data_IF_998906944981
#
_entry.id   IF_998906944981
#
_cell.length_a   1.000
_cell.length_b   1.000
_cell.length_c   1.000
_cell.angle_alpha   90.00
_cell.angle_beta   90.00
_cell.angle_gamma   90.00
#
_symmetry.space_group_name_H-M   'P 1'
#
loop_
_entity.id
_entity.type
_entity.pdbx_description
1 polymer ?
#
# COMPACT_ATOMS: atom_id res chain seq x y z
N UNK A 1 11.12 18.26 -4.94
CA UNK A 1 11.60 18.04 -3.51
C UNK A 1 11.67 16.75 -3.49
N UNK A 2 12.58 16.31 -2.57
CA UNK A 2 12.89 14.96 -2.11
C UNK A 2 14.10 15.15 -1.00
N UNK A 3 13.24 14.57 0.17
CA UNK A 3 13.66 13.79 1.28
C UNK A 3 13.69 12.42 1.91
N UNK A 4 14.32 11.92 2.43
CA UNK A 4 14.55 10.90 3.13
C UNK A 4 15.21 11.10 4.51
N UNK A 5 13.91 10.46 5.44
CA UNK A 5 13.75 10.48 6.95
C UNK A 5 14.15 9.13 7.30
N UNK A 6 14.84 8.92 8.45
CA UNK A 6 15.05 7.78 9.45
C UNK A 6 14.75 8.16 10.88
N UNK A 7 13.83 6.66 11.54
CA UNK A 7 13.39 6.59 13.37
C UNK A 7 13.66 5.76 13.55
N UNK A 8 13.94 5.91 14.51
CA UNK A 8 14.90 4.57 15.52
C UNK A 8 15.08 4.82 16.99
N UNK A 9 14.20 3.72 17.57
CA UNK A 9 14.03 3.31 18.65
C UNK A 9 14.29 2.22 19.41
N UNK A 10 14.05 1.87 20.87
CA UNK A 10 14.29 0.65 20.91
C UNK A 10 13.21 -0.66 20.37
N UNK A 11 12.52 -0.26 19.62
CA UNK A 11 11.53 -1.37 19.37
C UNK A 11 11.43 -1.32 17.60
N UNK A 12 11.56 -0.35 16.99
CA UNK A 12 11.29 0.37 15.63
C UNK A 12 12.66 0.79 14.83
N UNK A 13 12.45 0.28 13.32
CA UNK A 13 14.13 1.04 12.56
C UNK A 13 12.83 1.06 11.72
N UNK A 14 12.45 2.43 11.38
CA UNK A 14 11.68 3.23 10.22
C UNK A 14 12.36 3.53 9.34
N UNK A 15 11.99 3.76 7.81
CA UNK A 15 12.15 4.91 7.04
C UNK A 15 11.00 5.54 6.52
N UNK A 16 10.92 7.33 6.36
CA UNK A 16 10.44 7.63 5.39
C UNK A 16 10.78 8.62 4.48
N UNK A 17 9.83 8.44 3.47
CA UNK A 17 10.64 9.58 2.03
C UNK A 17 9.92 10.21 1.41
N UNK A 18 10.23 11.47 0.60
CA UNK A 18 8.70 11.90 0.08
C UNK A 18 9.89 12.22 -1.43
N UNK A 19 8.77 12.58 -2.57
CA UNK A 19 9.58 12.97 -3.53
C UNK A 19 8.13 13.32 -4.46
N UNK A 20 8.56 14.98 -4.48
CA UNK A 20 7.43 15.77 -5.34
C UNK A 20 8.30 15.99 -7.00
N UNK A 21 7.04 15.65 -7.46
CA UNK A 21 7.19 15.51 -9.36
C UNK A 21 6.16 16.32 -9.78
N UNK A 22 6.13 17.80 -10.04
CA UNK A 22 5.18 18.42 -10.33
C UNK A 22 4.08 19.03 -9.27
N UNK A 23 2.83 18.39 -9.89
CA UNK A 23 1.80 18.56 -9.26
C UNK A 23 1.40 17.73 -8.62
N UNK A 24 2.12 16.48 -8.46
CA UNK A 24 2.07 15.11 -7.30
C UNK A 24 3.39 14.95 -6.57
N UNK A 25 3.38 14.09 -5.23
CA UNK A 25 4.09 13.54 -4.60
C UNK A 25 4.24 11.96 -4.26
N UNK A 26 5.23 11.37 -4.05
CA UNK A 26 5.37 9.94 -3.98
C UNK A 26 5.87 10.15 -2.62
N UNK A 27 5.34 9.38 -1.53
CA UNK A 27 5.57 9.34 -0.38
C UNK A 27 6.06 7.43 -0.05
N UNK A 28 7.35 7.03 0.63
CA UNK A 28 7.44 5.24 0.27
C UNK A 28 8.31 5.32 2.06
N UNK A 29 7.38 4.67 2.93
CA UNK A 29 7.62 3.71 4.18
C UNK A 29 7.71 2.65 4.56
N UNK A 30 7.92 2.55 5.63
CA UNK A 30 8.35 1.23 6.52
C UNK A 30 9.18 0.91 7.14
N UNK A 31 9.24 -0.62 7.79
CA UNK A 31 10.68 -0.76 8.88
C UNK A 31 11.56 -0.87 7.35
N UNK A 32 13.26 -0.59 8.02
CA UNK A 32 13.88 -1.05 7.48
C UNK A 32 14.62 -2.23 6.96
N UNK A 33 13.71 -3.16 7.22
CA UNK A 33 13.85 -4.82 6.87
C UNK A 33 12.61 -5.40 6.44
N UNK A 34 11.53 -4.72 6.16
CA UNK A 34 10.07 -5.15 5.69
C UNK A 34 9.98 -4.48 4.03
N UNK A 35 9.07 -5.17 3.78
CA UNK A 35 8.67 -4.66 2.43
C UNK A 35 8.13 -3.21 2.47
N UNK A 36 8.61 -2.27 1.41
CA UNK A 36 7.90 -0.94 1.43
C UNK A 36 6.74 -0.76 1.22
N UNK A 37 6.14 0.45 1.42
CA UNK A 37 4.75 0.81 1.48
C UNK A 37 5.32 2.01 0.61
N UNK A 38 4.45 2.34 -0.37
CA UNK A 38 4.39 3.40 -1.66
C UNK A 38 2.98 4.08 -1.77
N UNK A 39 2.64 5.14 -1.28
CA UNK A 39 1.77 6.11 -1.57
C UNK A 39 1.71 7.39 -2.02
N UNK A 40 1.02 7.96 -3.33
CA UNK A 40 0.92 8.69 -4.25
C UNK A 40 -0.14 9.74 -4.19
N UNK A 41 0.37 11.53 -4.35
CA UNK A 41 -0.78 11.93 -4.28
C UNK A 41 -0.81 13.04 -5.56
N UNK A 42 -1.75 13.51 -5.88
CA UNK A 42 -1.45 14.24 -7.17
C UNK A 42 -2.56 15.28 -6.87
N UNK A 43 -2.44 16.63 -7.24
CA UNK A 43 -3.06 17.51 -7.11
C UNK A 43 -3.32 18.39 -8.26
N UNK A 44 -4.37 19.47 -8.22
CA UNK A 44 -4.82 20.56 -8.96
C UNK A 44 -3.43 21.35 -9.30
N UNK A 45 -2.71 21.62 -8.73
CA UNK A 45 -1.45 21.87 -8.58
C UNK A 45 0.03 22.17 -7.97
N UNK A 46 1.03 22.63 -8.75
CA UNK A 46 2.08 22.21 -7.62
C UNK A 46 2.38 23.22 -6.85
N UNK A 47 1.37 24.22 -6.51
CA UNK A 47 1.75 24.39 -5.07
C UNK A 47 0.87 24.21 -4.07
N UNK A 48 -0.18 23.54 -4.34
CA UNK A 48 -0.83 23.29 -3.09
C UNK A 48 0.14 21.42 -2.91
N UNK A 49 0.46 21.11 -3.89
CA UNK A 49 1.03 19.59 -3.58
C UNK A 49 2.61 20.02 -2.97
N UNK A 50 3.51 20.59 -3.11
CA UNK A 50 4.34 21.01 -2.24
C UNK A 50 4.08 22.05 -0.93
N UNK A 51 2.77 22.87 -0.73
CA UNK A 51 2.38 23.31 0.70
C UNK A 51 2.41 21.77 1.39
N UNK A 52 1.64 21.17 0.78
CA UNK A 52 1.43 19.67 1.55
C UNK A 52 2.41 18.64 1.61
N UNK A 53 3.40 18.50 0.96
CA UNK A 53 4.74 17.65 0.95
C UNK A 53 5.49 18.53 2.19
N UNK A 54 5.22 19.95 2.39
CA UNK A 54 5.96 20.79 3.45
C UNK A 54 5.71 20.17 4.84
N UNK A 55 3.95 20.19 4.39
CA UNK A 55 3.23 19.61 5.95
C UNK A 55 3.84 18.61 6.60
N UNK A 56 4.01 17.73 5.81
CA UNK A 56 4.20 16.23 6.00
C UNK A 56 5.33 15.89 6.60
N UNK A 57 6.68 16.68 5.92
CA UNK A 57 7.80 16.51 5.98
C UNK A 57 7.84 17.19 7.24
N UNK A 58 7.59 18.60 7.85
CA UNK A 58 7.84 19.45 8.90
C UNK A 58 6.92 18.58 10.03
N UNK A 59 5.90 18.09 10.05
CA UNK A 59 4.70 16.62 10.58
C UNK A 59 5.87 15.41 11.29
N UNK A 60 7.03 14.64 10.12
CA UNK A 60 7.79 13.94 10.77
C UNK A 60 9.14 14.02 10.97
N UNK A 61 9.05 14.93 11.13
CA UNK A 61 10.58 15.71 11.72
C UNK A 61 10.04 16.13 13.22
N UNK A 62 9.04 16.48 13.37
CA UNK A 62 8.31 17.29 14.86
C UNK A 62 8.31 15.77 15.81
N UNK A 63 7.63 14.97 14.78
CA UNK A 63 7.94 13.21 15.34
C UNK A 63 9.40 12.46 15.83
N UNK A 64 9.92 13.32 15.49
CA UNK A 64 11.86 12.81 16.12
C UNK A 64 12.25 11.76 15.26
N UNK A 65 11.40 12.28 13.82
CA UNK A 65 12.52 11.02 12.45
C UNK A 65 13.28 12.39 11.98
N UNK A 66 14.54 12.14 11.76
CA UNK A 66 15.78 12.66 11.35
C UNK A 66 16.29 12.85 9.91
N UNK A 67 16.74 13.66 9.47
CA UNK A 67 16.98 13.46 8.44
C UNK A 67 18.11 12.89 8.36
N UNK A 68 18.37 11.80 6.91
CA UNK A 68 18.77 10.80 6.27
C UNK A 68 20.08 11.39 5.87
N UNK A 69 21.15 11.55 6.18
CA UNK A 69 22.27 12.40 4.97
C UNK A 69 22.54 11.67 3.56
N UNK A 70 21.99 12.39 2.84
CA UNK A 70 21.71 11.78 1.67
C UNK A 70 22.93 12.32 0.90
N UNK A 71 23.70 10.79 0.78
CA UNK A 71 24.95 10.54 -0.26
C UNK A 71 24.03 10.83 -1.65
N UNK A 72 24.79 11.73 -2.54
CA UNK A 72 24.24 11.14 -3.75
C UNK A 72 25.21 10.13 -4.57
N UNK A 73 24.12 9.15 -5.06
CA UNK A 73 24.51 7.99 -5.53
C UNK A 73 25.74 8.72 -6.32
N UNK A 74 26.66 9.12 -6.57
CA UNK A 74 27.49 9.35 -7.91
C UNK A 74 28.46 7.90 -8.21
N UNK A 75 28.08 8.01 -9.40
CA UNK A 75 28.75 6.72 -10.40
C UNK A 75 30.23 7.04 -10.22
N UNK A 76 31.08 6.22 -9.68
CA UNK A 76 32.64 6.15 -10.26
C UNK A 76 33.37 5.71 -8.88
N UNK A 77 33.73 4.54 -9.38
CA UNK A 77 34.69 3.75 -10.04
C UNK A 77 35.29 2.41 -9.86
N UNK A 78 35.34 1.05 -10.56
CA UNK A 78 35.93 -0.33 -10.10
C UNK A 78 36.26 -1.20 -8.85
N UNK A 79 34.97 -1.82 -8.71
CA UNK A 79 35.26 -2.91 -7.98
C UNK A 79 34.29 -3.93 -8.39
N UNK A 80 34.59 -5.16 -9.28
CA UNK A 80 34.33 -5.97 -9.84
C UNK A 80 33.76 -7.17 -8.67
N UNK A 81 32.58 -6.46 -7.55
CA UNK A 81 31.54 -7.45 -6.88
C UNK A 81 30.61 -8.16 -7.64
N UNK A 82 30.27 -9.14 -8.07
CA UNK A 82 28.95 -9.48 -8.17
C UNK A 82 27.93 -8.87 -7.57
N UNK A 83 26.79 -8.07 -8.67
CA UNK A 83 25.32 -7.81 -7.83
C UNK A 83 24.89 -9.73 -7.48
N UNK A 84 24.77 -9.82 -6.58
CA UNK A 84 24.09 -11.09 -5.87
C UNK A 84 22.62 -10.06 -6.12
N UNK A 85 21.89 -10.37 -6.85
CA UNK A 85 20.42 -10.78 -6.92
C UNK A 85 20.41 -11.51 -5.71
N UNK A 86 19.56 -10.77 -4.48
CA UNK A 86 19.24 -11.52 -3.53
C UNK A 86 17.97 -11.78 -4.10
N UNK A 87 18.22 -13.09 -4.27
CA UNK A 87 17.21 -13.95 -5.05
C UNK A 87 15.72 -14.01 -3.67
N UNK A 88 15.06 -13.22 -3.73
CA UNK A 88 13.55 -13.14 -3.19
C UNK A 88 13.44 -14.44 -2.76
N UNK A 89 13.34 -15.19 -1.49
CA UNK A 89 12.72 -16.28 -1.01
C UNK A 89 11.68 -16.45 -1.18
N UNK A 90 10.93 -16.02 -2.09
CA UNK A 90 9.68 -16.32 -2.39
C UNK A 90 9.64 -16.55 -3.69
N UNK A 91 9.63 -17.93 -4.50
CA UNK A 91 9.25 -18.43 -5.83
C UNK A 91 7.60 -17.25 -6.16
N UNK A 92 7.32 -16.55 -5.35
CA UNK A 92 5.80 -15.81 -6.26
C UNK A 92 6.14 -14.85 -7.64
N UNK A 93 7.30 -14.85 -7.80
CA UNK A 93 7.61 -14.52 -9.64
C UNK A 93 7.55 -15.06 -10.32
N UNK A 94 8.25 -16.74 -9.80
CA UNK A 94 8.51 -17.43 -11.09
C UNK A 94 6.81 -18.27 -11.31
N UNK A 95 5.65 -18.40 -10.09
CA UNK A 95 5.07 -18.81 -10.33
C UNK A 95 4.23 -17.91 -11.45
N UNK A 96 4.17 -16.42 -11.55
CA UNK A 96 3.80 -15.28 -12.02
C UNK A 96 4.10 -15.02 -13.75
N UNK A 97 5.23 -15.46 -13.55
CA UNK A 97 6.42 -15.93 -15.14
C UNK A 97 5.84 -17.16 -15.95
N UNK A 98 5.19 -18.05 -15.34
CA UNK A 98 4.97 -19.34 -15.71
C UNK A 98 3.25 -19.40 -16.01
N UNK A 99 2.97 -18.57 -15.30
CA UNK A 99 0.98 -17.99 -15.76
C UNK A 99 0.82 -17.35 -17.04
N UNK A 100 1.91 -16.22 -17.03
CA UNK A 100 1.73 -15.08 -17.93
C UNK A 100 1.95 -15.32 -19.30
N UNK A 101 2.97 -16.91 -19.13
CA UNK A 101 3.25 -17.33 -20.82
C UNK A 101 1.80 -18.44 -21.37
N UNK A 102 0.65 -18.29 -20.06
CA UNK A 102 -0.16 -19.16 -20.45
C UNK A 102 -0.56 -18.69 -22.06
N UNK A 103 -1.37 -19.42 -22.91
CA UNK A 103 -2.48 -19.08 -24.01
C UNK A 103 -3.22 -18.52 -23.73
N UNK A 104 -4.03 -18.16 -22.61
CA UNK A 104 -5.05 -18.05 -22.67
C UNK A 104 -5.24 -16.88 -21.07
N UNK A 105 -4.36 -15.29 -21.65
CA UNK A 105 -3.82 -14.75 -20.18
C UNK A 105 -5.01 -14.27 -19.18
N UNK A 106 -6.11 -14.07 -20.04
CA UNK A 106 -6.94 -13.57 -19.16
C UNK A 106 -7.96 -14.57 -18.18
N UNK A 107 -8.12 -16.13 -18.69
CA UNK A 107 -8.47 -16.82 -17.83
C UNK A 107 -7.35 -17.29 -16.90
N UNK A 108 -5.95 -17.25 -17.57
CA UNK A 108 -5.08 -17.38 -16.09
C UNK A 108 -4.77 -16.11 -15.05
N UNK A 109 -5.64 -15.13 -15.38
CA UNK A 109 -5.59 -13.96 -14.60
C UNK A 109 -7.05 -14.18 -13.45
N UNK A 110 -8.00 -14.79 -13.75
CA UNK A 110 -9.40 -15.07 -13.13
C UNK A 110 -9.06 -15.97 -11.87
N UNK A 111 -8.14 -16.85 -11.66
CA UNK A 111 -8.40 -17.82 -10.61
C UNK A 111 -7.70 -17.16 -9.36
N UNK A 112 -6.39 -16.47 -9.72
CA UNK A 112 -5.75 -15.57 -8.61
C UNK A 112 -6.44 -15.01 -8.13
N UNK A 113 -7.58 -14.19 -8.70
CA UNK A 113 -8.22 -12.63 -8.18
C UNK A 113 -9.41 -13.27 -7.70
N UNK A 114 -9.99 -14.48 -7.72
CA UNK A 114 -11.17 -15.21 -7.73
C UNK A 114 -11.79 -14.88 -6.00
N UNK A 115 -10.78 -14.90 -4.91
CA UNK A 115 -11.11 -14.37 -4.05
C UNK A 115 -11.50 -13.22 -3.39
N UNK A 116 -11.43 -11.96 -4.59
CA UNK A 116 -11.82 -10.92 -4.49
C UNK A 116 -13.37 -10.79 -5.22
N UNK A 117 -13.80 -12.05 -5.01
CA UNK A 117 -15.35 -12.11 -5.85
C UNK A 117 -16.20 -12.54 -4.21
N UNK A 118 -15.85 -12.56 -3.61
CA UNK A 118 -16.76 -13.30 -2.40
C UNK A 118 -18.04 -13.18 -2.15
N UNK A 119 -19.13 -12.49 -2.98
CA UNK A 119 -20.35 -12.26 -3.16
C UNK A 119 -21.22 -12.92 -4.08
N UNK A 120 -22.23 -13.49 -4.63
CA UNK A 120 -23.24 -13.99 -5.23
C UNK A 120 -23.19 -12.96 -6.65
N UNK A 121 -22.56 -13.57 -7.66
CA UNK A 121 -22.80 -12.13 -9.15
C UNK A 121 -21.39 -10.95 -9.00
N UNK A 122 -20.44 -11.38 -7.80
CA UNK A 122 -19.14 -10.49 -8.19
C UNK A 122 -18.43 -11.27 -9.32
N UNK A 123 -18.21 -12.64 -9.60
CA UNK A 123 -17.18 -13.14 -10.08
C UNK A 123 -17.60 -12.53 -11.70
N UNK A 124 -18.93 -12.54 -12.50
CA UNK A 124 -18.96 -11.70 -13.58
C UNK A 124 -18.15 -10.75 -13.78
N UNK A 125 -18.36 -9.51 -12.65
CA UNK A 125 -17.89 -8.68 -12.43
C UNK A 125 -16.52 -8.46 -12.59
N UNK A 126 -15.81 -9.52 -11.71
CA UNK A 126 -15.06 -9.48 -11.80
C UNK A 126 -13.73 -10.09 -12.78
N UNK A 127 -14.52 -10.84 -14.00
CA UNK A 127 -14.35 -11.22 -14.89
C UNK A 127 -14.65 -10.25 -16.64
N UNK A 128 -15.02 -9.60 -16.00
CA UNK A 128 -15.61 -8.05 -17.18
C UNK A 128 -14.05 -7.19 -17.04
N UNK A 129 -13.62 -7.25 -15.37
CA UNK A 129 -13.02 -6.72 -15.22
C UNK A 129 -11.56 -6.97 -15.81
N UNK A 130 -11.21 -8.25 -15.62
CA UNK A 130 -10.52 -8.86 -16.31
C UNK A 130 -10.07 -8.95 -17.71
N UNK A 131 -10.75 -8.99 -18.01
CA UNK A 131 -10.71 -9.03 -19.83
C UNK A 131 -10.44 -7.19 -20.42
N UNK A 132 -10.35 -6.71 -19.59
CA UNK A 132 -9.49 -5.33 -19.94
C UNK A 132 -8.40 -5.47 -20.07
N UNK A 133 -7.85 -6.18 -19.09
CA UNK A 133 -5.98 -6.10 -18.85
C UNK A 133 -5.64 -6.00 -20.20
N UNK A 134 -4.70 -5.06 -20.59
CA UNK A 134 -4.21 -5.18 -22.20
C UNK A 134 -2.51 -5.69 -21.91
N UNK A 135 -2.10 -5.55 -20.73
CA UNK A 135 -0.71 -5.75 -20.74
C UNK A 135 -0.18 -6.49 -19.17
N UNK A 136 0.23 -7.35 -18.79
CA UNK A 136 0.67 -7.97 -17.59
C UNK A 136 2.54 -8.28 -17.16
N UNK A 137 2.70 -7.67 -16.38
CA UNK A 137 3.63 -6.91 -16.17
C UNK A 137 4.88 -7.53 -14.90
N UNK A 138 5.83 -7.74 -14.69
CA UNK A 138 6.53 -8.07 -13.32
C UNK A 138 6.98 -7.28 -12.92
N UNK A 139 7.01 -6.12 -11.60
CA UNK A 139 7.58 -5.38 -11.00
C UNK A 139 8.14 -5.52 -9.45
N UNK A 140 8.95 -4.58 -8.98
CA UNK A 140 9.42 -4.99 -7.78
C UNK A 140 8.10 -4.92 -6.79
N UNK A 141 7.67 -4.58 -6.63
CA UNK A 141 6.25 -4.55 -6.15
C UNK A 141 5.12 -5.66 -6.07
N UNK A 142 5.09 -6.20 -7.22
CA UNK A 142 4.50 -7.30 -7.62
C UNK A 142 3.59 -7.78 -8.84
N UNK A 143 2.91 -8.34 -9.09
CA UNK A 143 2.14 -8.27 -10.58
C UNK A 143 1.08 -6.83 -10.84
N UNK A 144 1.83 -6.31 -11.71
CA UNK A 144 0.67 -5.18 -12.35
C UNK A 144 -0.19 -5.66 -13.49
N UNK A 145 -1.24 -5.43 -13.36
CA UNK A 145 -2.17 -5.72 -14.58
C UNK A 145 -2.50 -4.37 -14.70
N UNK A 146 -2.45 -3.90 -16.45
CA UNK A 146 -2.26 -2.45 -17.02
C UNK A 146 -3.31 -2.50 -17.67
N UNK A 147 -5.02 -1.48 -17.41
CA UNK A 147 -5.94 -1.72 -17.95
C UNK A 147 -5.86 -0.35 -19.04
N UNK A 148 -6.97 -0.27 -20.30
CA UNK A 148 -6.98 1.05 -20.87
C UNK A 148 -6.93 1.89 -20.26
N UNK A 149 -6.57 3.18 -20.76
CA UNK A 149 -6.98 4.63 -19.72
C UNK A 149 -5.54 4.80 -18.82
N UNK A 150 -4.72 3.71 -18.73
CA UNK A 150 -3.79 4.29 -17.92
C UNK A 150 -4.14 3.67 -16.34
N UNK A 151 -5.65 2.59 -15.83
CA UNK A 151 -5.54 2.38 -14.70
C UNK A 151 -4.60 1.17 -14.70
N UNK A 152 -4.38 1.01 -13.65
CA UNK A 152 -3.19 -0.49 -13.11
C UNK A 152 -3.86 -1.04 -11.53
N UNK A 153 -4.31 -2.42 -11.89
CA UNK A 153 -4.02 -3.28 -10.59
C UNK A 153 -2.36 -3.89 -10.23
N UNK A 154 -2.11 -3.69 -9.07
CA UNK A 154 -1.09 -3.77 -8.73
C UNK A 154 -1.11 -4.52 -7.48
N UNK A 155 -0.70 -5.92 -7.43
CA UNK A 155 -0.74 -7.09 -6.91
C UNK A 155 0.37 -8.31 -5.94
N UNK A 156 0.70 -6.87 -4.60
CA UNK A 156 2.33 -7.56 -4.31
C UNK A 156 1.91 -9.19 -3.41
N UNK A 157 2.91 -9.37 -3.21
CA UNK A 157 3.24 -10.82 -2.86
C UNK A 157 2.09 -11.61 -1.72
N UNK A 158 1.94 -13.06 -1.55
CA UNK A 158 1.69 -13.01 -0.44
C UNK A 158 1.99 -12.94 0.73
N UNK A 159 0.98 -12.21 1.76
CA UNK A 159 1.22 -11.78 3.26
C UNK A 159 1.68 -13.21 4.12
N UNK A 160 2.64 -13.20 4.63
CA UNK A 160 2.69 -13.92 6.10
C UNK A 160 1.68 -13.98 7.03
N UNK A 161 0.79 -15.16 7.09
CA UNK A 161 -0.62 -15.05 7.82
C UNK A 161 -0.45 -14.71 9.35
N UNK A 162 0.75 -15.34 9.83
CA UNK A 162 1.42 -15.11 11.25
C UNK A 162 1.28 -13.44 11.60
N UNK A 163 1.67 -12.82 10.56
CA UNK A 163 1.80 -11.58 11.06
C UNK A 163 0.10 -10.92 11.34
N UNK A 164 -0.92 -11.57 10.71
CA UNK A 164 -2.34 -11.26 10.62
C UNK A 164 -2.97 -11.83 11.88
N UNK A 165 -2.40 -12.31 12.70
CA UNK A 165 -3.31 -13.27 13.79
C UNK A 165 -4.33 -12.18 14.66
N UNK A 166 -4.02 -11.11 14.58
CA UNK A 166 -4.74 -9.66 15.47
C UNK A 166 -5.96 -9.23 14.64
N UNK A 167 -6.04 -9.61 13.09
CA UNK A 167 -6.93 -9.00 12.01
C UNK A 167 -8.10 -9.66 12.06
N UNK A 168 -9.36 -9.67 11.68
CA UNK A 168 -10.15 -9.77 11.02
C UNK A 168 -10.00 -11.55 11.20
N UNK A 169 -10.66 -12.58 10.40
CA UNK A 169 -10.12 -14.01 9.80
C UNK A 169 -10.27 -13.63 8.11
N UNK A 170 -11.50 -12.93 7.72
CA UNK A 170 -11.34 -12.51 6.39
C UNK A 170 -10.38 -11.74 5.82
N UNK A 171 -9.95 -10.63 6.39
CA UNK A 171 -8.81 -10.18 6.27
C UNK A 171 -7.28 -10.87 6.18
N UNK A 172 -7.26 -11.93 6.95
CA UNK A 172 -6.19 -12.73 6.83
C UNK A 172 -6.11 -13.69 5.45
N UNK A 173 -7.29 -14.28 5.31
CA UNK A 173 -7.23 -14.90 3.91
C UNK A 173 -7.55 -14.06 2.92
N UNK A 174 -7.61 -12.52 2.71
CA UNK A 174 -7.35 -12.03 1.68
C UNK A 174 -5.72 -11.90 1.62
N UNK A 175 -5.27 -11.44 2.93
CA UNK A 175 -3.54 -11.15 2.79
C UNK A 175 -2.97 -12.45 2.70
N UNK A 176 -3.66 -13.51 2.41
CA UNK A 176 -2.85 -14.98 1.96
C UNK A 176 -2.88 -14.94 0.66
N UNK A 177 -3.46 -14.11 -0.19
CA UNK A 177 -3.25 -14.34 -1.59
C UNK A 177 -2.42 -13.02 -2.20
N UNK A 178 -2.33 -11.76 -1.36
CA UNK A 178 -1.42 -10.31 -1.57
C UNK A 178 -1.73 -9.58 -0.23
N UNK A 179 -0.52 -9.56 0.09
CA UNK A 179 -0.24 -9.05 1.01
C UNK A 179 -0.54 -6.64 0.51
N UNK A 180 -0.33 -6.68 -0.24
CA UNK A 180 -0.62 -5.49 -0.76
C UNK A 180 -1.70 -5.42 -1.94
N UNK A 181 -3.18 -4.48 -2.41
CA UNK A 181 -3.31 -4.42 -3.56
C UNK A 181 -4.03 -3.50 -4.28
N UNK A 182 -3.61 -2.91 -4.74
CA UNK A 182 -3.71 -1.58 -5.32
C UNK A 182 -4.65 -0.87 -6.46
N UNK A 183 -5.93 -0.61 -6.40
CA UNK A 183 -6.69 -0.29 -7.87
C UNK A 183 -6.35 1.44 -8.37
N UNK A 184 -5.38 1.62 -9.42
CA UNK A 184 -5.00 3.09 -8.99
C UNK A 184 -5.04 3.51 -10.66
N UNK A 185 -5.24 4.88 -11.08
CA UNK A 185 -5.54 5.52 -12.27
C UNK A 185 -4.03 5.54 -12.52
N UNK A 186 -3.90 6.31 -13.63
CA UNK A 186 -2.49 7.06 -14.66
C UNK A 186 -1.92 7.73 -13.67
N UNK A 187 -2.43 8.76 -13.08
CA UNK A 187 -1.90 9.05 -11.78
C UNK A 187 -1.51 8.79 -10.42
N UNK A 188 -1.82 7.77 -9.85
CA UNK A 188 -1.45 6.59 -8.90
C UNK A 188 -2.54 7.08 -8.09
N UNK A 189 -3.30 7.46 -8.42
CA UNK A 189 -4.81 7.70 -7.52
C UNK A 189 -5.77 6.58 -7.43
N UNK A 190 -6.43 6.22 -6.12
CA UNK A 190 -6.60 5.25 -6.30
C UNK A 190 -7.04 4.28 -4.84
N UNK A 191 -7.56 2.83 -4.79
CA UNK A 191 -7.85 2.67 -3.37
C UNK A 191 -7.06 1.11 -3.08
N UNK A 192 -6.42 0.88 -1.85
CA UNK A 192 -5.40 0.23 -1.27
C UNK A 192 -5.72 -0.35 -0.36
N UNK A 193 -5.98 -1.67 -0.32
CA UNK A 193 -5.54 -3.07 0.37
C UNK A 193 -4.65 -2.76 1.04
N UNK A 194 -4.29 -3.21 2.04
CA UNK A 194 -2.96 -3.01 2.76
C UNK A 194 -3.02 -3.22 4.27
N UNK A 195 -2.32 -3.87 5.34
CA UNK A 195 -2.23 -3.22 6.88
C UNK A 195 -1.26 -1.90 7.01
N UNK A 196 -2.28 -1.00 7.01
CA UNK A 196 -1.61 0.37 7.32
C UNK A 196 -1.23 0.64 8.87
N UNK A 197 0.26 0.87 8.70
CA UNK A 197 0.46 1.03 10.21
C UNK A 197 0.27 2.40 10.26
N UNK A 198 -0.80 3.25 10.94
CA UNK A 198 -1.25 4.37 10.72
C UNK A 198 -1.15 4.78 12.75
N UNK A 199 -0.57 5.89 12.97
CA UNK A 199 -0.19 6.32 14.22
C UNK A 199 -1.86 7.22 14.17
N UNK A 200 -2.89 7.07 14.54
CA UNK A 200 -4.26 7.53 14.18
C UNK A 200 -4.11 9.24 14.94
N UNK A 201 -3.79 9.24 16.29
CA UNK A 201 -3.41 10.65 16.33
C UNK A 201 -2.75 11.68 15.32
N UNK A 202 -1.83 11.18 14.47
CA UNK A 202 -0.77 11.66 14.46
C UNK A 202 -0.89 11.70 12.31
N UNK A 203 -1.78 10.74 11.86
CA UNK A 203 -1.84 10.78 10.22
C UNK A 203 -2.87 10.69 10.25
N UNK A 204 -4.12 10.50 11.23
CA UNK A 204 -5.42 10.88 10.92
C UNK A 204 -6.05 12.07 11.50
N UNK A 205 -5.54 13.08 12.32
CA UNK A 205 -5.44 14.34 12.82
C UNK A 205 -6.56 14.09 13.94
N UNK A 206 -6.79 12.57 15.07
CA UNK A 206 -7.48 12.90 15.95
C UNK A 206 -7.48 13.26 17.06
N UNK A 207 -8.28 13.72 17.83
CA UNK A 207 -8.31 14.08 19.38
C UNK A 207 -8.05 13.41 19.88
N UNK A 208 -6.73 12.97 20.87
CA UNK A 208 -6.21 11.75 22.13
C UNK A 208 -7.88 12.16 23.09
N UNK A 209 -8.19 13.35 22.97
CA UNK A 209 -9.63 13.33 24.11
C UNK A 209 -10.91 13.08 24.19
N UNK A 210 -11.14 12.44 22.59
CA UNK A 210 -12.34 12.32 21.86
C UNK A 210 -12.31 10.51 21.73
N UNK A 211 -11.15 10.06 21.61
CA UNK A 211 -10.78 8.31 21.55
C UNK A 211 -10.77 7.53 23.14
N UNK A 212 -11.73 8.36 23.96
CA UNK A 212 -11.53 8.02 25.19
C UNK A 212 -12.03 6.71 25.52
N UNK A 213 -12.66 5.98 24.74
CA UNK A 213 -13.16 4.69 25.14
C UNK A 213 -11.92 3.37 24.10
N UNK A 214 -11.09 3.89 23.43
CA UNK A 214 -10.36 2.72 22.53
C UNK A 214 -8.32 3.40 22.33
N UNK A 215 -7.88 2.35 22.92
CA UNK A 215 -6.68 2.53 22.86
C UNK A 215 -6.24 2.58 20.98
N UNK A 216 -5.47 3.24 20.06
CA UNK A 216 -5.23 3.53 19.30
C UNK A 216 -4.62 2.54 18.56
N UNK A 217 -3.63 1.40 19.56
CA UNK A 217 -3.14 0.49 18.69
C UNK A 217 -4.33 -0.27 18.54
N UNK A 218 -5.11 -0.42 18.60
CA UNK A 218 -6.87 -1.23 18.46
C UNK A 218 -7.27 -1.26 17.00
N UNK A 219 -6.90 0.21 16.80
CA UNK A 219 -7.61 0.41 15.24
C UNK A 219 -6.92 0.11 13.75
N UNK A 220 -7.80 -0.56 13.45
CA UNK A 220 -7.28 -1.60 11.86
C UNK A 220 -7.63 -0.87 10.68
N UNK A 221 -7.03 -0.19 10.39
CA UNK A 221 -7.71 0.09 8.64
C UNK A 221 -6.73 -0.52 7.40
N UNK A 222 -7.87 -1.68 7.33
CA UNK A 222 -7.53 -2.34 5.90
C UNK A 222 -7.11 -1.55 4.81
N UNK A 223 -7.87 -0.76 4.50
CA UNK A 223 -8.19 -0.06 3.27
C UNK A 223 -8.22 1.49 3.52
N UNK A 224 -7.81 2.02 2.39
CA UNK A 224 -7.79 3.11 2.15
C UNK A 224 -7.53 3.99 1.14
N UNK A 225 -7.80 5.73 0.24
CA UNK A 225 -7.58 5.92 -0.85
C UNK A 225 -7.02 7.31 -0.83
N UNK A 226 -5.90 6.99 0.02
CA UNK A 226 -4.92 8.65 0.69
C UNK A 226 -5.97 9.26 0.94
N UNK A 227 -6.93 9.57 0.92
CA UNK A 227 -7.86 10.63 1.79
C UNK A 227 -8.86 10.27 2.99
N UNK A 228 -9.44 9.21 2.71
CA UNK A 228 -10.11 8.40 2.83
C UNK A 228 -10.24 6.86 3.32
N UNK A 229 -10.93 6.28 4.76
CA UNK A 229 -9.86 5.38 5.09
C UNK A 229 -11.10 3.92 5.34
N UNK A 230 -11.66 2.93 5.36
CA UNK A 230 -12.32 2.23 5.95
C UNK A 230 -11.46 1.09 7.01
N UNK A 231 -12.58 1.12 8.66
CA UNK A 231 -11.61 0.89 9.66
C UNK A 231 -12.60 -0.22 10.41
N UNK A 232 -12.26 -1.18 10.74
CA UNK A 232 -12.82 -2.02 11.30
C UNK A 232 -13.42 -1.03 12.64
N UNK A 233 -15.18 -1.34 12.81
CA UNK A 233 -15.56 -0.82 13.91
C UNK A 233 -15.30 -1.70 14.90
N UNK A 234 -15.31 -0.89 16.23
CA UNK A 234 -14.82 -1.35 17.42
C UNK A 234 -16.18 -2.86 18.26
N UNK A 235 -17.37 -1.96 18.30
CA UNK A 235 -18.62 -3.00 18.89
C UNK A 235 -19.40 -3.43 17.74
N UNK A 236 -19.78 -2.45 16.62
CA UNK A 236 -20.54 -3.48 15.33
C UNK A 236 -19.82 -4.78 14.68
N UNK A 237 -20.68 -5.45 14.47
CA UNK A 237 -20.13 -6.81 13.71
C UNK A 237 -20.83 -6.56 12.13
N UNK A 238 -20.17 -7.70 11.08
CA UNK A 238 -20.93 -8.26 10.00
C UNK A 238 -21.43 -9.58 10.07
N UNK A 239 -22.19 -9.61 9.22
CA UNK A 239 -23.26 -10.93 8.88
C UNK A 239 -22.12 -11.73 9.37
N UNK A 240 -20.44 -12.27 9.27
CA UNK A 240 -20.06 -13.20 9.44
C UNK A 240 -19.70 -13.51 10.95
N UNK A 241 -20.18 -12.38 12.02
CA UNK A 241 -19.80 -12.19 13.21
C UNK A 241 -18.35 -11.76 13.83
N UNK A 242 -17.68 -11.02 12.21
CA UNK A 242 -16.71 -9.79 13.02
C UNK A 242 -16.60 -8.51 13.01
N UNK A 243 -15.29 -8.18 13.22
CA UNK A 243 -15.81 -6.52 13.10
C UNK A 243 -16.32 -5.85 11.82
N UNK A 244 -17.17 -4.73 11.47
CA UNK A 244 -18.15 -4.63 10.94
C UNK A 244 -17.08 -3.42 9.83
N UNK A 245 -16.97 -3.31 8.56
CA UNK A 245 -16.04 -2.42 7.89
C UNK A 245 -16.74 -0.88 8.24
N UNK A 246 -16.38 0.03 8.09
CA UNK A 246 -17.02 1.36 8.24
C UNK A 246 -16.17 2.36 7.55
N UNK A 247 -16.79 3.05 6.40
CA UNK A 247 -15.87 3.71 5.79
C UNK A 247 -16.06 5.49 6.70
N UNK A 248 -14.86 6.26 6.60
CA UNK A 248 -14.67 7.55 7.55
C UNK A 248 -14.39 8.61 6.11
N UNK A 249 -14.97 9.38 5.81
CA UNK A 249 -14.12 10.54 4.58
C UNK A 249 -14.27 11.28 5.72
N UNK A 250 -12.61 12.23 4.75
CA UNK A 250 -12.32 13.17 5.66
C UNK A 250 -12.29 14.70 5.11
N UNK A 251 -13.59 14.82 4.72
CA UNK A 251 -14.19 15.65 3.71
C UNK A 251 -14.31 17.09 4.86
N UNK A 252 -13.66 17.96 4.95
CA UNK A 252 -13.63 19.44 4.89
C UNK A 252 -14.65 19.71 6.89
N UNK A 253 -13.26 20.08 7.62
CA UNK A 253 -13.20 20.85 8.42
C UNK A 253 -12.34 22.07 8.50
#
# INVERSE_FOLDING_TARGET
>A
MKHRLTFKDDKSDKFWNIEVSENSFIVTYGKTETARQTQTKTFDNEEKCLKEAKKLLSEKLKKGYVEANTQPITKSSNGRAKEEIVESKNGYPKEWETRIKAQDLHKALVRPFAYLADTKGDQSILNSILNQVEKVQIEPEGLVLLFKKGFKLIAGPPGDIKKYNKWPKTFQEKMAYHSTLALIDANRTGIFLQEIDLDPIDDLELDATELNEYPLQSIKIPMNDFSDCWLYHPKEKNSSNEPALVFYDHGEF
#
